data_IF_905164933758
#
_entry.id   IF_905164933758
#
_cell.length_a   1.000
_cell.length_b   1.000
_cell.length_c   1.000
_cell.angle_alpha   90.00
_cell.angle_beta   90.00
_cell.angle_gamma   90.00
#
_symmetry.space_group_name_H-M   'P 1'
#
loop_
_entity.id
_entity.type
_entity.pdbx_description
1 polymer ?
#
# COMPACT_ATOMS: atom_id res chain seq x y z
N UNK A 1 8.98 8.20 10.25
CA UNK A 1 9.79 7.34 8.97
C UNK A 1 8.79 8.13 7.99
N UNK A 2 9.20 7.60 6.83
CA UNK A 2 8.54 7.68 5.44
C UNK A 2 7.12 7.26 5.19
N UNK A 3 7.14 6.07 5.92
CA UNK A 3 5.62 5.14 5.62
C UNK A 3 5.00 5.11 6.67
N UNK A 4 5.30 6.14 8.06
CA UNK A 4 3.85 6.60 8.90
C UNK A 4 3.78 7.82 7.89
N UNK A 5 4.56 8.59 7.67
CA UNK A 5 4.02 10.03 6.78
C UNK A 5 2.98 9.76 5.87
N UNK A 6 3.58 8.37 4.63
CA UNK A 6 2.54 7.94 3.93
C UNK A 6 1.14 7.77 4.69
N UNK A 7 1.18 7.03 5.49
CA UNK A 7 0.00 6.64 6.09
C UNK A 7 -0.73 7.78 6.31
N UNK A 8 -0.31 8.39 7.38
CA UNK A 8 -1.16 9.86 7.67
C UNK A 8 -1.45 10.82 6.13
N UNK A 9 -0.96 10.74 5.13
CA UNK A 9 -1.31 11.18 4.30
C UNK A 9 -2.38 10.50 3.65
N UNK A 10 -2.13 9.36 3.14
CA UNK A 10 -3.40 8.77 2.65
C UNK A 10 -4.55 8.49 3.60
N UNK A 11 -4.47 8.62 5.06
CA UNK A 11 -5.92 9.14 5.35
C UNK A 11 -6.72 10.50 5.53
N UNK A 12 -5.50 11.09 5.09
CA UNK A 12 -6.12 12.75 5.43
C UNK A 12 -6.41 12.40 3.68
N UNK A 13 -6.29 12.21 2.70
CA UNK A 13 -6.49 11.83 1.21
C UNK A 13 -8.29 11.60 1.03
N UNK A 14 -8.51 10.43 2.10
CA UNK A 14 -9.42 9.87 1.73
C UNK A 14 -10.41 10.35 2.96
N UNK A 15 -10.16 10.77 3.88
CA UNK A 15 -11.01 11.76 4.84
C UNK A 15 -11.61 13.24 4.05
N UNK A 16 -10.72 13.63 3.84
CA UNK A 16 -11.29 14.92 2.90
C UNK A 16 -11.45 14.23 1.16
N UNK A 17 -11.34 13.57 0.46
CA UNK A 17 -11.75 13.21 -0.53
C UNK A 17 -13.18 12.43 -0.39
N UNK A 18 -13.07 11.12 0.26
CA UNK A 18 -14.33 10.64 0.24
C UNK A 18 -15.07 10.67 1.52
N UNK A 19 -14.56 11.23 2.92
CA UNK A 19 -15.73 11.38 3.76
C UNK A 19 -16.35 13.19 3.83
N UNK A 20 -15.91 13.88 3.33
CA UNK A 20 -16.03 14.84 3.51
C UNK A 20 -16.52 15.62 2.20
N UNK A 21 -16.16 14.34 0.79
CA UNK A 21 -16.83 15.04 -0.50
C UNK A 21 -15.84 16.50 -0.91
N UNK A 22 -14.49 16.84 -0.50
CA UNK A 22 -14.14 18.13 -0.57
C UNK A 22 -13.02 18.21 -2.15
N UNK A 23 -13.29 16.46 -2.57
CA UNK A 23 -12.62 16.56 -3.91
C UNK A 23 -11.02 16.33 -3.50
N UNK A 24 -10.89 16.17 -4.80
CA UNK A 24 -9.06 15.73 -5.35
C UNK A 24 -8.27 17.08 -5.62
N UNK A 25 -8.60 18.36 -5.26
CA UNK A 25 -8.19 19.96 -5.61
C UNK A 25 -7.49 20.04 -4.46
N UNK A 26 -6.42 20.70 -4.48
CA UNK A 26 -5.26 21.43 -3.62
C UNK A 26 -6.20 22.30 -2.81
N UNK A 27 -5.56 22.23 -1.32
CA UNK A 27 -6.90 23.23 -0.70
C UNK A 27 -6.54 24.35 -1.17
N UNK A 28 -7.66 25.34 -0.92
CA UNK A 28 -7.93 26.86 -1.65
C UNK A 28 -9.00 27.03 -1.25
N UNK A 29 -9.18 28.56 -1.12
CA UNK A 29 -9.74 29.40 -0.41
C UNK A 29 -11.12 29.45 -1.88
N UNK A 30 -12.52 29.17 -1.57
CA UNK A 30 -13.62 29.36 -2.22
C UNK A 30 -13.68 30.62 -3.21
N UNK A 31 -13.80 30.62 -4.34
CA UNK A 31 -13.89 31.32 -5.27
C UNK A 31 -15.38 32.09 -4.91
N UNK A 32 -16.61 32.16 -4.14
CA UNK A 32 -17.73 32.58 -3.97
C UNK A 32 -17.28 33.76 -2.91
N UNK A 33 -17.78 35.01 -3.80
CA UNK A 33 -18.00 36.28 -3.23
C UNK A 33 -18.59 36.17 -1.86
N UNK A 34 -17.63 36.56 -0.53
CA UNK A 34 -18.70 36.70 0.58
C UNK A 34 -18.46 34.92 1.54
N UNK A 35 -17.95 34.46 1.20
CA UNK A 35 -17.64 32.75 1.32
C UNK A 35 -16.05 33.16 1.77
N UNK A 36 -15.59 32.77 2.79
CA UNK A 36 -13.80 32.43 3.06
C UNK A 36 -14.39 31.10 3.68
N UNK A 37 -15.42 29.81 3.16
CA UNK A 37 -14.30 28.64 3.40
C UNK A 37 -13.56 27.74 2.78
N UNK A 38 -13.25 27.55 3.51
CA UNK A 38 -11.52 26.64 2.63
C UNK A 38 -12.04 25.27 1.87
N UNK A 39 -11.92 24.88 1.04
CA UNK A 39 -12.07 23.76 -0.17
C UNK A 39 -10.90 22.63 -0.27
N UNK A 40 -10.98 21.58 -1.05
CA UNK A 40 -10.09 20.97 -1.52
C UNK A 40 -9.28 19.88 -0.23
N UNK A 41 -8.01 19.47 -0.49
CA UNK A 41 -7.58 18.79 0.01
C UNK A 41 -6.18 19.11 0.51
N UNK A 42 -5.30 19.33 1.84
CA UNK A 42 -4.27 19.39 2.62
C UNK A 42 -3.33 18.82 2.03
N UNK A 43 -3.53 17.46 1.64
CA UNK A 43 -2.60 16.71 1.67
C UNK A 43 -2.15 16.46 0.51
N UNK A 44 -2.94 16.96 -0.56
CA UNK A 44 -2.76 17.57 -2.24
C UNK A 44 -1.84 18.59 -2.61
N UNK A 45 -1.75 19.05 -1.32
CA UNK A 45 -0.31 20.96 -1.30
C UNK A 45 0.54 20.31 -2.08
N UNK A 46 0.80 21.36 -2.87
CA UNK A 46 2.49 21.23 -3.70
C UNK A 46 3.94 20.87 -2.19
N UNK A 47 3.16 21.83 -0.78
CA UNK A 47 4.24 21.64 -0.28
C UNK A 47 4.44 20.10 0.51
N UNK A 48 3.43 19.84 0.77
CA UNK A 48 3.27 18.02 1.25
C UNK A 48 3.74 17.44 0.43
N UNK A 49 3.54 17.27 -0.74
CA UNK A 49 4.09 16.79 -2.08
C UNK A 49 5.71 16.91 -2.08
N UNK A 50 6.36 17.99 -1.99
CA UNK A 50 7.70 18.00 -1.63
C UNK A 50 8.47 17.48 -0.56
N UNK A 51 7.55 17.81 0.87
CA UNK A 51 8.24 16.94 2.00
C UNK A 51 8.06 15.43 1.86
N UNK A 52 7.20 14.48 1.10
CA UNK A 52 6.95 13.40 0.80
C UNK A 52 8.39 12.97 -0.11
N UNK A 53 8.57 13.81 -1.29
CA UNK A 53 9.23 13.72 -2.04
C UNK A 53 11.18 13.62 -1.26
N UNK A 54 10.95 14.64 -0.72
CA UNK A 54 12.21 14.86 0.47
C UNK A 54 12.44 13.61 1.62
N UNK A 55 11.26 13.50 2.11
CA UNK A 55 11.24 12.17 2.80
C UNK A 55 11.86 10.35 2.53
N UNK A 56 11.19 10.50 1.21
CA UNK A 56 11.30 9.69 0.27
C UNK A 56 13.34 9.76 -0.13
N UNK A 57 13.52 10.58 -0.40
CA UNK A 57 15.14 10.38 -0.79
C UNK A 57 15.85 10.29 0.07
N UNK A 58 15.41 10.53 1.66
CA UNK A 58 16.12 10.85 3.12
C UNK A 58 15.82 8.90 3.42
N UNK A 59 14.80 8.32 3.18
CA UNK A 59 14.86 6.43 3.47
C UNK A 59 15.64 6.09 2.46
N UNK A 60 15.76 6.10 1.28
CA UNK A 60 16.86 5.61 0.40
C UNK A 60 17.88 6.22 0.69
N UNK A 61 18.94 6.89 0.96
CA UNK A 61 19.77 7.52 1.32
C UNK A 61 20.33 7.03 2.44
N UNK A 62 19.48 6.87 3.65
CA UNK A 62 19.52 5.47 5.04
C UNK A 62 19.53 4.09 4.82
N UNK A 63 19.82 4.12 3.41
CA UNK A 63 19.74 2.63 2.76
C UNK A 63 18.93 1.59 3.36
N UNK A 64 17.69 2.13 3.42
CA UNK A 64 16.00 1.67 3.72
C UNK A 64 15.29 1.18 2.19
N UNK A 65 15.71 -0.12 1.79
CA UNK A 65 14.99 -0.51 0.41
C UNK A 65 13.59 -0.63 0.72
N UNK A 66 12.93 -0.68 -0.24
CA UNK A 66 11.47 -0.92 -0.26
C UNK A 66 11.17 -2.53 0.02
N UNK A 67 10.48 -2.18 0.95
CA UNK A 67 10.29 -3.88 1.77
C UNK A 67 9.75 -4.71 0.39
N UNK A 68 8.81 -4.21 -0.37
CA UNK A 68 8.68 -5.39 -1.44
C UNK A 68 9.62 -5.88 -2.51
N UNK A 69 10.80 -5.23 -2.49
CA UNK A 69 12.04 -5.71 -3.22
C UNK A 69 12.77 -6.22 -2.43
N UNK A 70 13.17 -6.23 -1.00
CA UNK A 70 13.65 -7.36 -0.49
C UNK A 70 12.63 -8.38 -0.24
N UNK A 71 11.45 -8.75 -0.52
CA UNK A 71 10.58 -9.75 -0.65
C UNK A 71 10.38 -11.39 -1.57
N UNK A 72 11.53 -10.17 -2.68
CA UNK A 72 11.17 -11.19 -3.70
C UNK A 72 13.14 -11.16 -4.09
N UNK A 73 13.37 -12.60 -3.09
CA UNK A 73 14.79 -12.99 -3.90
C UNK A 73 15.27 -13.55 -4.58
N UNK A 74 16.57 -13.66 -5.44
CA UNK A 74 16.74 -14.69 -6.80
C UNK A 74 16.16 -15.93 -5.97
N UNK A 75 16.23 -16.72 -5.40
CA UNK A 75 15.47 -18.02 -4.68
C UNK A 75 13.99 -17.75 -4.94
N UNK A 76 13.00 -16.91 -4.75
CA UNK A 76 11.43 -17.03 -4.96
C UNK A 76 11.67 -16.69 -6.49
N UNK A 77 12.49 -16.13 -6.97
CA UNK A 77 11.96 -15.90 -8.62
C UNK A 77 12.79 -17.67 -9.35
N UNK A 78 13.40 -18.14 -8.91
CA UNK A 78 13.68 -19.41 -9.12
C UNK A 78 12.91 -20.46 -9.22
N UNK A 79 12.36 -20.51 -7.82
CA UNK A 79 10.91 -21.35 -6.97
C UNK A 79 9.75 -20.69 -8.77
N UNK A 80 9.50 -19.86 -8.13
CA UNK A 80 8.20 -19.36 -9.29
C UNK A 80 8.62 -19.43 -10.88
N UNK A 81 9.58 -19.84 -11.40
CA UNK A 81 9.74 -19.94 -12.83
C UNK A 81 10.10 -21.29 -12.65
N UNK A 82 10.53 -22.58 -11.41
CA UNK A 82 10.16 -23.80 -12.07
C UNK A 82 8.59 -24.36 -11.58
N UNK A 83 8.06 -23.47 -10.35
CA UNK A 83 6.43 -23.46 -10.44
C UNK A 83 5.57 -23.19 -11.80
N UNK A 84 5.90 -22.15 -12.38
CA UNK A 84 5.66 -21.81 -13.84
C UNK A 84 5.49 -22.72 -15.56
N UNK A 85 6.88 -23.47 -15.32
CA UNK A 85 7.19 -24.85 -16.09
C UNK A 85 6.86 -26.04 -15.30
N UNK A 86 5.89 -26.34 -14.76
CA UNK A 86 5.07 -27.07 -14.08
C UNK A 86 3.88 -27.49 -15.26
N UNK A 87 3.76 -28.72 -15.96
CA UNK A 87 2.94 -29.09 -17.42
C UNK A 87 1.72 -28.63 -16.91
N UNK A 88 0.93 -28.53 -15.46
CA UNK A 88 -0.02 -28.47 -15.23
C UNK A 88 -0.71 -27.12 -15.21
N UNK A 89 0.40 -26.16 -15.38
CA UNK A 89 0.38 -24.59 -15.43
C UNK A 89 0.22 -24.25 -16.52
N UNK A 90 0.88 -24.51 -17.75
CA UNK A 90 0.35 -24.26 -18.61
C UNK A 90 -1.19 -24.65 -19.52
N UNK A 91 -2.22 -25.18 -18.87
CA UNK A 91 -3.18 -25.16 -18.92
C UNK A 91 -4.31 -23.70 -18.12
N UNK A 92 -4.84 -23.40 -19.08
CA UNK A 92 -5.33 -22.15 -18.67
C UNK A 92 -6.91 -22.80 -18.01
N UNK A 93 -7.10 -22.90 -16.59
CA UNK A 93 -7.53 -23.19 -16.29
C UNK A 93 -9.24 -21.94 -16.04
N UNK A 94 -10.74 -21.79 -16.11
CA UNK A 94 -11.41 -21.27 -15.72
C UNK A 94 -11.21 -21.05 -13.87
N UNK A 95 -11.44 -19.42 -13.47
CA UNK A 95 -10.67 -18.93 -12.36
C UNK A 95 -11.89 -19.55 -11.45
N UNK A 96 -11.46 -20.34 -10.28
CA UNK A 96 -12.05 -20.82 -9.18
C UNK A 96 -11.86 -20.18 -8.26
N UNK A 97 -12.79 -19.70 -7.37
CA UNK A 97 -12.51 -19.09 -6.11
C UNK A 97 -11.68 -19.64 -5.18
N UNK A 98 -10.52 -19.64 -4.64
CA UNK A 98 -9.90 -20.36 -3.51
C UNK A 98 -10.31 -19.97 -2.25
N UNK A 99 -10.87 -21.70 -1.91
CA UNK A 99 -11.86 -21.37 -0.43
C UNK A 99 -10.11 -20.99 1.10
N UNK A 100 -10.76 -19.91 1.73
CA UNK A 100 -9.14 -19.64 3.07
C UNK A 100 -9.00 -20.90 3.20
N UNK A 101 -7.69 -22.10 3.53
CA UNK A 101 -8.10 -22.31 4.19
C UNK A 101 -7.39 -22.29 5.97
N UNK A 102 -8.27 -22.98 6.62
CA UNK A 102 -8.40 -22.88 8.52
C UNK A 102 -6.89 -23.08 8.34
N UNK A 103 -6.95 -22.24 9.78
CA UNK A 103 -5.22 -22.25 10.50
C UNK A 103 -5.33 -24.30 10.97
N UNK A 104 -4.17 -24.72 10.29
CA UNK A 104 -3.96 -25.89 11.40
C UNK A 104 -2.85 -25.81 12.77
N UNK A 105 -3.79 -26.02 13.88
CA UNK A 105 -3.06 -26.22 15.05
C UNK A 105 -1.67 -26.86 15.29
N UNK A 106 -1.72 -27.87 14.30
CA UNK A 106 -0.67 -29.09 14.08
C UNK A 106 0.57 -28.74 13.18
N UNK A 107 0.28 -27.68 12.37
CA UNK A 107 1.44 -27.46 11.44
C UNK A 107 2.65 -27.26 12.24
N UNK A 108 3.51 -27.54 12.86
CA UNK A 108 5.03 -26.42 13.11
C UNK A 108 5.60 -26.27 12.20
N UNK A 109 5.84 -25.59 10.91
CA UNK A 109 7.17 -25.60 10.10
C UNK A 109 6.29 -24.71 8.51
N UNK A 110 7.50 -23.94 8.50
CA UNK A 110 7.70 -22.97 7.04
C UNK A 110 6.59 -22.44 6.92
N UNK A 111 5.27 -22.47 7.15
CA UNK A 111 4.07 -21.25 6.26
C UNK A 111 3.74 -20.31 7.59
N UNK A 112 4.48 -19.78 8.20
CA UNK A 112 4.33 -18.88 9.44
C UNK A 112 4.53 -17.37 8.28
N UNK A 113 5.36 -17.28 7.69
CA UNK A 113 5.94 -16.49 6.91
C UNK A 113 4.87 -15.74 6.25
N UNK A 114 3.90 -15.98 5.53
CA UNK A 114 2.84 -15.39 4.95
C UNK A 114 1.84 -15.09 5.59
N UNK A 115 1.87 -15.05 6.68
CA UNK A 115 0.60 -15.02 7.22
C UNK A 115 0.68 -12.97 7.89
N UNK A 116 1.88 -12.58 8.12
CA UNK A 116 2.36 -12.29 8.70
C UNK A 116 2.21 -10.32 8.06
N UNK A 117 1.56 -10.76 6.21
CA UNK A 117 1.81 -9.67 5.40
C UNK A 117 0.29 -8.65 5.24
N UNK A 118 -0.54 -9.53 6.41
CA UNK A 118 -2.15 -8.59 6.40
C UNK A 118 -1.70 -8.18 8.39
N UNK A 119 -1.58 -6.94 8.57
CA UNK A 119 -1.78 -6.97 9.31
C UNK A 119 -2.97 -6.66 10.22
N UNK A 120 -2.46 -6.81 11.73
CA UNK A 120 -3.73 -6.75 12.74
C UNK A 120 -5.04 -6.17 12.05
N UNK A 121 -5.97 -7.06 12.37
CA UNK A 121 -7.42 -6.15 12.00
C UNK A 121 -7.52 -5.38 13.16
N UNK A 122 -8.32 -3.82 12.43
CA UNK A 122 -9.03 -2.98 13.63
C UNK A 122 -10.20 -3.71 14.35
N UNK A 123 -9.76 -3.78 15.51
CA UNK A 123 -11.23 -4.18 16.36
C UNK A 123 -12.67 -3.06 15.77
#
# INVERSE_FOLDING_TARGET
TYGHAQKMRAAMTYAFGRLHGLGDMPWHQSEVLGNSTMLGNPSMSVQVSSYMCALRCRKVQAGKVAISARAISSEILSQLYHFNHLPDNWTIRPYQPGTRRPRDPNHRGQDDRLADWGGARAR
#
